data_IF_244902141966
#
_entry.id   IF_244902141966
#
_cell.length_a   1.000
_cell.length_b   1.000
_cell.length_c   1.000
_cell.angle_alpha   90.00
_cell.angle_beta   90.00
_cell.angle_gamma   90.00
#
_symmetry.space_group_name_H-M   'P 1'
#
loop_
_entity.id
_entity.type
_entity.pdbx_description
1 polymer ?
#
# COMPACT_ATOMS: atom_id res chain seq x y z
N UNK A 1 -4.98 6.69 8.04
CA UNK A 1 -4.78 5.06 8.38
C UNK A 1 -5.93 4.64 7.34
N UNK A 2 -5.68 3.55 6.84
CA UNK A 2 -6.68 2.89 6.16
C UNK A 2 -7.04 1.74 7.15
N UNK A 3 -8.62 2.32 7.91
CA UNK A 3 -9.03 1.90 8.85
C UNK A 3 -9.53 0.02 8.67
N UNK A 4 -10.00 0.16 7.28
CA UNK A 4 -9.61 -1.37 6.78
C UNK A 4 -8.71 -2.28 7.06
N UNK A 5 -7.66 -1.90 6.86
CA UNK A 5 -6.17 -2.75 7.39
C UNK A 5 -6.07 -2.91 8.23
N UNK A 6 -6.50 -1.71 9.41
CA UNK A 6 -6.42 -2.20 11.16
C UNK A 6 -7.66 -2.93 11.32
N UNK A 7 -8.41 -2.97 10.96
CA UNK A 7 -9.30 -3.52 11.48
C UNK A 7 -9.85 -5.10 10.97
N UNK A 8 -8.82 -5.28 9.55
CA UNK A 8 -8.95 -6.80 9.20
C UNK A 8 -7.83 -7.10 9.63
N UNK A 9 -6.17 -6.48 10.34
CA UNK A 9 -5.57 -7.46 10.97
C UNK A 9 -5.74 -8.00 12.37
N UNK A 10 -6.82 -6.91 13.13
CA UNK A 10 -7.24 -7.11 14.25
C UNK A 10 -8.19 -8.16 14.66
N UNK A 11 -9.61 -7.96 13.31
CA UNK A 11 -9.97 -9.04 13.28
C UNK A 11 -9.60 -10.18 12.90
N UNK A 12 -8.57 -10.64 11.76
CA UNK A 12 -7.94 -12.09 11.59
C UNK A 12 -7.07 -12.22 13.13
N UNK A 13 -6.64 -12.08 13.75
CA UNK A 13 -5.88 -12.35 14.95
C UNK A 13 -6.72 -12.56 16.14
N UNK A 14 -8.15 -11.78 16.12
CA UNK A 14 -8.95 -11.87 17.55
C UNK A 14 -10.17 -13.15 16.79
N UNK A 15 -10.48 -13.31 15.72
CA UNK A 15 -10.74 -15.05 15.26
C UNK A 15 -9.62 -15.87 15.73
N UNK A 16 -8.61 -15.89 15.24
CA UNK A 16 -7.23 -16.95 15.53
C UNK A 16 -7.45 -16.76 17.33
N UNK A 17 -7.46 -15.95 17.89
CA UNK A 17 -7.17 -15.63 19.40
C UNK A 17 -8.50 -16.47 19.87
N UNK A 18 -9.64 -15.64 19.58
CA UNK A 18 -11.18 -16.68 19.91
C UNK A 18 -10.78 -18.34 19.90
N UNK A 19 -10.43 -18.56 18.05
CA UNK A 19 -10.41 -20.12 18.07
C UNK A 19 -9.44 -20.86 19.16
N UNK A 20 -8.75 -20.69 19.41
CA UNK A 20 -7.84 -20.86 20.41
C UNK A 20 -8.05 -20.69 21.79
N UNK A 21 -8.71 -19.92 22.53
CA UNK A 21 -9.35 -19.64 23.58
C UNK A 21 -10.84 -20.88 23.74
N UNK A 22 -11.11 -21.08 22.46
CA UNK A 22 -13.00 -21.85 22.76
C UNK A 22 -12.14 -23.38 22.33
N UNK A 23 -11.02 -23.58 21.88
CA UNK A 23 -10.79 -25.02 21.43
C UNK A 23 -9.60 -25.55 22.35
N UNK A 24 -8.56 -25.20 23.80
CA UNK A 24 -7.78 -24.90 24.18
C UNK A 24 -8.40 -25.83 25.57
N UNK A 25 -7.24 -26.23 26.34
CA UNK A 25 -7.01 -26.40 27.53
C UNK A 25 -6.55 -25.87 28.39
N UNK A 26 -5.67 -24.70 27.90
CA UNK A 26 -4.38 -24.28 28.23
C UNK A 26 -3.56 -23.13 26.98
N UNK A 27 -4.40 -22.02 27.03
CA UNK A 27 -3.70 -21.15 26.32
C UNK A 27 -1.83 -21.10 26.06
N UNK A 28 -1.43 -21.35 26.91
CA UNK A 28 0.04 -21.24 27.05
C UNK A 28 1.06 -22.15 26.35
N UNK A 29 0.23 -23.21 26.21
CA UNK A 29 1.22 -23.83 25.12
C UNK A 29 1.25 -23.62 23.76
N UNK A 30 0.42 -22.59 23.31
CA UNK A 30 0.45 -21.81 22.04
C UNK A 30 1.22 -20.92 22.03
N UNK A 31 2.20 -20.37 22.89
CA UNK A 31 2.97 -19.45 22.79
C UNK A 31 4.71 -20.13 23.39
N UNK A 32 5.21 -20.80 22.45
CA UNK A 32 6.70 -21.11 22.01
C UNK A 32 7.65 -20.58 21.61
N UNK A 33 8.52 -20.13 22.47
CA UNK A 33 9.46 -19.45 22.26
C UNK A 33 10.90 -19.73 20.81
N UNK A 34 11.31 -21.38 21.58
CA UNK A 34 12.01 -22.41 20.21
C UNK A 34 11.55 -21.92 18.90
N UNK A 35 9.86 -22.18 18.77
CA UNK A 35 9.02 -22.43 17.50
C UNK A 35 8.91 -20.62 16.91
N UNK A 36 9.05 -19.78 17.81
CA UNK A 36 9.16 -18.63 17.00
C UNK A 36 10.76 -17.81 16.58
N UNK A 37 11.68 -18.54 17.29
CA UNK A 37 12.92 -18.04 16.98
C UNK A 37 12.98 -18.66 15.79
N UNK A 38 12.45 -19.86 15.53
CA UNK A 38 12.85 -20.80 14.21
C UNK A 38 12.70 -20.14 13.14
N UNK A 39 10.80 -19.62 13.17
CA UNK A 39 10.08 -18.89 12.21
C UNK A 39 11.05 -17.74 11.89
N UNK A 40 10.98 -16.98 13.06
CA UNK A 40 10.97 -15.44 12.98
C UNK A 40 12.52 -15.10 12.30
N UNK A 41 13.28 -15.61 13.41
CA UNK A 41 14.66 -15.78 13.24
C UNK A 41 15.42 -16.86 11.82
N UNK A 42 14.41 -17.72 11.24
CA UNK A 42 14.97 -17.61 9.52
C UNK A 42 14.19 -17.48 8.51
N UNK A 43 13.25 -16.69 8.40
CA UNK A 43 12.76 -15.77 7.41
C UNK A 43 13.64 -14.44 7.84
N UNK A 44 14.02 -14.07 8.85
CA UNK A 44 14.64 -12.91 9.06
C UNK A 44 16.33 -12.98 8.85
N UNK A 45 16.85 -14.34 8.83
CA UNK A 45 18.27 -14.79 8.16
C UNK A 45 17.93 -14.54 6.55
N UNK A 46 16.91 -15.52 6.52
CA UNK A 46 16.65 -15.79 4.90
C UNK A 46 16.60 -14.70 3.86
N UNK A 47 16.11 -13.44 4.54
CA UNK A 47 16.23 -11.83 4.20
C UNK A 47 17.38 -11.67 4.06
N UNK A 48 17.76 -11.56 5.25
CA UNK A 48 19.16 -11.11 5.47
C UNK A 48 20.29 -11.71 4.04
N UNK A 49 19.90 -12.94 3.53
CA UNK A 49 21.21 -14.02 3.32
C UNK A 49 20.13 -13.44 1.27
N UNK A 50 18.91 -12.85 1.48
CA UNK A 50 18.36 -12.78 -0.06
C UNK A 50 18.38 -11.20 -0.62
N UNK A 51 18.86 -10.15 0.76
CA UNK A 51 18.89 -8.70 0.06
C UNK A 51 19.71 -7.68 0.95
N UNK A 52 20.41 -7.03 0.34
CA UNK A 52 21.67 -6.09 0.75
C UNK A 52 20.81 -5.30 2.05
N UNK A 53 21.87 -5.10 3.16
CA UNK A 53 21.01 -4.51 3.98
C UNK A 53 20.12 -3.49 4.21
N UNK A 54 20.81 -2.73 3.33
CA UNK A 54 20.50 -1.23 3.11
C UNK A 54 19.26 -0.73 2.76
N UNK A 55 18.59 -1.77 1.99
CA UNK A 55 17.22 -2.41 1.01
C UNK A 55 16.36 -2.27 2.62
N UNK A 56 16.77 -3.55 3.21
CA UNK A 56 15.74 -4.30 4.29
C UNK A 56 15.91 -2.87 5.43
N UNK A 57 16.84 -2.45 5.64
CA UNK A 57 16.77 -0.97 6.70
C UNK A 57 16.01 0.37 5.85
N UNK A 58 16.09 0.36 4.84
CA UNK A 58 14.92 1.21 3.67
C UNK A 58 13.16 0.94 4.05
N UNK A 59 13.08 -0.61 3.60
CA UNK A 59 12.10 -0.96 3.67
C UNK A 59 10.81 -0.88 5.48
N UNK A 60 11.91 -0.92 6.30
CA UNK A 60 11.41 -1.20 7.80
C UNK A 60 10.93 0.06 8.10
N UNK A 61 11.78 1.45 7.37
CA UNK A 61 11.40 2.55 8.15
C UNK A 61 10.22 3.07 7.03
N UNK A 62 9.96 2.43 5.73
CA UNK A 62 9.15 2.77 4.66
C UNK A 62 7.72 1.99 5.45
N UNK A 63 7.77 0.51 5.96
CA UNK A 63 6.73 0.17 6.78
C UNK A 63 5.54 0.99 7.50
N UNK A 64 6.46 1.95 8.20
CA UNK A 64 5.22 3.22 8.90
C UNK A 64 4.59 3.79 7.99
N UNK A 65 5.04 4.39 6.89
CA UNK A 65 4.41 4.49 6.08
C UNK A 65 3.79 4.26 5.46
N UNK A 66 3.18 3.11 5.06
CA UNK A 66 2.65 2.50 4.71
C UNK A 66 1.17 2.43 5.17
N UNK A 67 1.05 2.07 6.61
CA UNK A 67 0.16 3.00 7.53
C UNK A 67 -0.76 3.94 6.98
N UNK A 68 0.13 5.22 6.85
CA UNK A 68 -0.33 6.60 6.54
C UNK A 68 -1.00 6.90 4.86
N UNK A 69 -1.90 7.22 5.44
CA UNK A 69 -2.76 7.44 4.02
C UNK A 69 -1.89 9.20 3.40
N UNK A 70 -1.12 8.82 2.43
CA UNK A 70 -0.99 9.86 1.81
C UNK A 70 -1.91 10.54 0.53
N UNK A 71 -2.50 11.68 1.02
CA UNK A 71 -3.08 12.19 0.34
C UNK A 71 -2.81 13.22 -0.97
N UNK A 72 -2.20 12.39 -2.03
CA UNK A 72 -1.99 12.76 -3.21
C UNK A 72 -2.51 14.34 -3.56
N UNK A 73 -2.13 15.70 -3.90
CA UNK A 73 -3.64 16.86 -4.07
C UNK A 73 -3.53 16.64 -5.55
N UNK A 74 -4.17 15.47 -6.22
CA UNK A 74 -4.57 15.56 -8.03
C UNK A 74 -5.01 17.04 -8.22
N UNK A 75 -6.00 17.85 -7.20
CA UNK A 75 -6.69 18.70 -7.09
C UNK A 75 -5.61 20.37 -7.18
N UNK A 76 -4.29 19.99 -6.77
CA UNK A 76 -3.17 21.02 -6.61
C UNK A 76 -2.62 21.07 -8.06
N UNK A 77 -2.38 19.32 -8.17
CA UNK A 77 -1.77 19.25 -9.38
C UNK A 77 -2.25 19.93 -10.59
N UNK A 78 -2.93 18.94 -10.82
CA UNK A 78 -4.32 19.71 -12.05
C UNK A 78 -4.18 21.55 -11.55
N UNK A 79 -4.36 22.00 -10.69
CA UNK A 79 -4.76 23.83 -10.54
C UNK A 79 -3.02 24.38 -11.55
N UNK A 80 -2.20 23.61 -10.69
CA UNK A 80 -0.69 24.23 -11.00
C UNK A 80 -0.39 24.21 -12.81
N UNK A 81 -0.75 22.87 -13.04
CA UNK A 81 -0.29 22.69 -14.41
C UNK A 81 -1.56 23.13 -14.94
N UNK A 82 -2.81 23.51 -14.82
CA UNK A 82 -3.67 24.72 -15.32
C UNK A 82 -2.92 26.32 -15.37
N UNK A 83 -2.56 26.47 -14.05
CA UNK A 83 -1.82 27.90 -13.78
C UNK A 83 -0.51 27.93 -15.17
N UNK A 84 0.25 26.91 -15.35
CA UNK A 84 1.47 26.93 -15.69
C UNK A 84 1.00 26.91 -18.08
N UNK A 85 0.18 26.41 -17.97
CA UNK A 85 -1.05 26.53 -18.99
C UNK A 85 -1.37 27.70 -19.66
N UNK A 86 -1.48 28.82 -18.57
CA UNK A 86 -2.25 30.15 -18.93
C UNK A 86 -0.80 31.42 -18.92
N UNK A 87 0.06 30.77 -18.43
CA UNK A 87 1.48 31.28 -18.37
C UNK A 87 2.14 31.25 -19.65
N UNK A 88 2.18 30.12 -19.96
CA UNK A 88 2.77 29.93 -21.37
C UNK A 88 2.06 30.36 -22.87
N UNK A 89 0.93 30.66 -22.64
CA UNK A 89 0.09 31.20 -23.84
C UNK A 89 -0.30 32.67 -24.21
N UNK A 90 0.24 33.18 -22.65
CA UNK A 90 0.81 34.36 -22.65
C UNK A 90 1.77 35.05 -23.24
N UNK A 91 3.23 33.67 -23.11
CA UNK A 91 4.13 34.27 -23.01
C UNK A 91 5.01 34.81 -22.12
N UNK A 92 4.52 34.47 -21.21
CA UNK A 92 5.35 34.72 -19.67
C UNK A 92 5.75 33.81 -19.12
N UNK A 93 6.99 33.56 -19.48
CA UNK A 93 8.51 32.38 -18.95
C UNK A 93 8.36 32.85 -17.72
N UNK A 94 8.57 34.24 -17.72
CA UNK A 94 9.76 34.28 -16.43
C UNK A 94 8.36 34.17 -15.11
N UNK A 95 7.41 34.05 -15.07
CA UNK A 95 6.59 33.99 -14.15
C UNK A 95 6.04 32.21 -14.29
N UNK A 96 6.26 31.58 -15.11
CA UNK A 96 6.98 29.97 -15.17
C UNK A 96 7.33 29.64 -13.95
N UNK A 97 9.05 30.41 -14.02
CA UNK A 97 10.16 30.12 -12.88
C UNK A 97 9.72 30.49 -11.79
N UNK A 98 9.18 31.80 -11.44
CA UNK A 98 8.50 31.79 -9.83
C UNK A 98 7.28 30.53 -9.52
N UNK A 99 7.07 30.29 -10.65
CA UNK A 99 5.62 29.37 -9.73
C UNK A 99 6.67 27.84 -9.58
N UNK A 100 7.75 27.86 -10.53
CA UNK A 100 8.48 26.38 -9.96
C UNK A 100 8.98 25.86 -8.72
N UNK A 101 9.10 27.36 -8.27
CA UNK A 101 9.64 27.35 -6.59
C UNK A 101 8.49 27.05 -5.46
N UNK A 102 7.06 26.83 -6.25
CA UNK A 102 6.30 27.03 -5.20
C UNK A 102 5.67 25.45 -6.02
N UNK A 103 6.05 24.72 -6.30
CA UNK A 103 5.50 23.55 -7.23
C UNK A 103 6.01 22.33 -5.56
N UNK A 104 4.78 21.83 -5.00
CA UNK A 104 5.36 21.02 -4.08
C UNK A 104 5.82 19.52 -4.54
N UNK A 105 5.31 19.40 -5.24
CA UNK A 105 5.14 17.66 -6.04
C UNK A 105 6.54 17.98 -6.89
N UNK A 106 8.11 17.03 -6.86
CA UNK A 106 9.19 17.44 -7.68
C UNK A 106 8.79 17.08 -8.72
N UNK A 107 7.87 15.76 -9.16
CA UNK A 107 7.92 15.35 -10.46
C UNK A 107 6.94 16.08 -11.37
N UNK A 108 6.27 16.52 -10.99
CA UNK A 108 5.49 18.15 -11.65
C UNK A 108 6.63 19.16 -12.08
N UNK A 109 7.14 19.89 -10.60
CA UNK A 109 8.10 20.44 -11.15
C UNK A 109 8.82 20.68 -11.89
N UNK A 110 9.77 19.56 -12.30
CA UNK A 110 10.77 18.80 -13.09
C UNK A 110 9.75 18.79 -14.97
N UNK A 111 8.24 18.67 -14.78
CA UNK A 111 7.61 18.07 -16.03
C UNK A 111 7.89 19.55 -16.26
N UNK A 112 7.24 20.84 -15.96
CA UNK A 112 6.44 22.11 -16.19
C UNK A 112 8.16 23.05 -16.33
N UNK A 113 8.93 22.45 -15.83
CA UNK A 113 10.57 22.87 -16.28
C UNK A 113 10.80 22.66 -17.55
N UNK A 114 10.63 21.18 -17.78
CA UNK A 114 11.19 21.11 -19.21
C UNK A 114 10.55 21.55 -20.49
N UNK A 115 9.09 21.72 -20.32
CA UNK A 115 8.34 22.92 -20.78
C UNK A 115 8.48 24.32 -20.97
N UNK A 116 9.35 24.99 -20.15
CA UNK A 116 9.66 26.32 -19.82
C UNK A 116 10.97 26.46 -20.97
N UNK A 117 11.73 25.34 -20.24
CA UNK A 117 13.53 25.30 -21.62
C UNK A 117 13.24 24.53 -22.51
N UNK A 118 11.46 24.48 -23.37
CA UNK A 118 11.14 24.44 -24.80
C UNK A 118 11.76 23.19 -25.19
N UNK A 119 11.77 22.44 -24.35
CA UNK A 119 12.23 20.99 -24.45
C UNK A 119 11.59 20.53 -25.26
N UNK A 120 11.76 19.68 -26.73
CA UNK A 120 11.03 18.30 -27.40
C UNK A 120 9.70 17.73 -26.71
N UNK A 121 8.52 17.38 -27.44
CA UNK A 121 7.66 16.80 -26.61
C UNK A 121 8.48 15.14 -26.45
N UNK A 122 9.01 14.60 -27.53
CA UNK A 122 9.54 12.94 -27.34
C UNK A 122 10.46 13.26 -26.33
N UNK A 123 11.46 14.25 -25.83
CA UNK A 123 12.38 14.21 -25.26
C UNK A 123 11.42 14.36 -23.91
N UNK A 124 10.64 15.46 -23.70
CA UNK A 124 9.99 15.46 -22.34
C UNK A 124 9.32 13.96 -21.69
N UNK A 125 8.51 13.31 -23.31
CA UNK A 125 8.04 11.89 -22.65
C UNK A 125 9.06 10.93 -22.50
N UNK A 126 10.41 10.82 -22.97
CA UNK A 126 11.71 9.80 -22.38
C UNK A 126 12.05 10.28 -21.24
N UNK A 127 12.37 11.28 -20.56
CA UNK A 127 12.64 11.76 -19.22
C UNK A 127 11.63 11.38 -18.29
N UNK A 128 10.49 12.02 -18.18
CA UNK A 128 9.25 11.91 -17.62
C UNK A 128 9.08 9.99 -17.23
N UNK A 129 9.07 9.12 -18.55
CA UNK A 129 8.69 7.47 -18.64
C UNK A 129 9.87 7.04 -17.81
N UNK A 130 11.48 7.56 -18.30
CA UNK A 130 12.32 6.89 -17.35
C UNK A 130 12.26 7.10 -15.83
N UNK A 131 11.61 8.24 -15.17
CA UNK A 131 11.63 8.85 -13.94
C UNK A 131 10.20 8.18 -12.89
N UNK A 132 8.89 7.61 -13.94
CA UNK A 132 8.02 6.63 -13.69
C UNK A 132 9.09 5.44 -13.81
N UNK A 133 9.43 4.63 -14.46
CA UNK A 133 9.48 3.32 -14.72
C UNK A 133 10.65 3.30 -13.35
N UNK A 134 11.79 4.05 -13.29
CA UNK A 134 12.75 3.95 -11.50
C UNK A 134 11.63 3.91 -10.49
N UNK A 135 10.95 5.09 -10.35
CA UNK A 135 9.84 5.06 -9.25
C UNK A 135 9.43 3.63 -8.97
N UNK A 136 8.93 2.85 -10.33
CA UNK A 136 7.85 1.65 -10.03
C UNK A 136 8.80 0.61 -9.55
N UNK A 137 10.44 0.80 -10.22
CA UNK A 137 11.33 -0.39 -9.97
C UNK A 137 11.55 -0.49 -8.65
N UNK A 138 12.02 0.55 -7.91
CA UNK A 138 12.48 0.47 -6.94
C UNK A 138 11.38 0.30 -5.91
N UNK A 139 9.73 0.97 -5.79
CA UNK A 139 8.72 0.86 -5.04
C UNK A 139 8.28 -0.51 -5.04
N UNK A 140 8.84 -1.36 -6.43
CA UNK A 140 8.18 -3.07 -6.63
C UNK A 140 9.45 -3.48 -5.83
N UNK A 141 10.79 -3.66 -5.93
CA UNK A 141 11.37 -4.14 -5.43
C UNK A 141 11.34 -4.32 -3.67
N UNK A 142 10.85 -2.74 -3.26
CA UNK A 142 10.71 -2.69 -1.46
C UNK A 142 9.24 -3.75 -1.30
N UNK A 143 8.19 -4.03 -2.14
CA UNK A 143 7.07 -4.80 -1.98
C UNK A 143 7.48 -6.29 -2.27
N UNK A 144 8.80 -6.29 -2.85
CA UNK A 144 9.48 -8.31 -3.44
C UNK A 144 9.87 -8.61 -2.43
N UNK A 145 10.71 -7.72 -1.22
CA UNK A 145 11.28 -8.04 -0.09
C UNK A 145 10.14 -8.74 0.69
N UNK A 146 8.39 -8.19 0.89
CA UNK A 146 7.85 -8.77 1.81
C UNK A 146 7.03 -10.07 1.08
N UNK A 147 6.87 -10.02 -0.03
CA UNK A 147 6.66 -11.26 -1.28
C UNK A 147 7.77 -12.47 -0.46
N UNK A 148 8.80 -12.50 -0.82
CA UNK A 148 9.91 -13.19 0.02
C UNK A 148 9.96 -13.19 1.63
N UNK A 149 9.41 -12.64 2.30
CA UNK A 149 8.84 -12.96 3.71
C UNK A 149 8.15 -13.60 4.08
N UNK A 150 6.81 -13.22 2.73
CA UNK A 150 5.80 -14.27 3.05
C UNK A 150 6.10 -15.67 2.18
N UNK A 151 6.92 -15.73 1.62
CA UNK A 151 7.33 -17.13 0.92
C UNK A 151 7.74 -18.34 2.33
N UNK A 152 8.82 -17.22 2.63
CA UNK A 152 9.72 -18.29 3.51
C UNK A 152 9.66 -18.48 5.05
N UNK A 153 8.47 -17.38 5.38
CA UNK A 153 7.66 -17.92 6.81
C UNK A 153 7.31 -19.18 6.96
N UNK A 154 6.27 -19.72 6.00
CA UNK A 154 5.89 -20.71 6.08
C UNK A 154 6.43 -22.22 5.66
N UNK A 155 7.80 -21.58 5.01
CA UNK A 155 9.14 -22.72 4.67
C UNK A 155 9.49 -22.97 6.02
N UNK A 156 9.95 -22.10 6.82
CA UNK A 156 10.54 -22.27 8.08
C UNK A 156 9.47 -22.74 9.10
N UNK A 157 8.21 -22.62 8.91
CA UNK A 157 7.05 -23.11 10.09
C UNK A 157 7.26 -24.84 9.69
N UNK A 158 7.40 -25.29 8.23
CA UNK A 158 7.84 -27.05 7.94
C UNK A 158 9.08 -27.06 8.41
N UNK A 159 10.01 -26.22 8.33
CA UNK A 159 10.99 -27.01 8.81
C UNK A 159 11.23 -27.35 10.36
N UNK A 160 10.51 -26.01 11.17
CA UNK A 160 10.13 -26.45 12.57
C UNK A 160 9.51 -27.58 13.29
N UNK A 161 8.40 -28.27 11.97
CA UNK A 161 7.87 -29.18 12.20
C UNK A 161 8.68 -30.70 12.14
N UNK A 162 9.87 -30.64 11.21
CA UNK A 162 10.24 -31.61 11.21
C UNK A 162 11.63 -31.63 12.25
N UNK A 163 12.17 -30.60 12.66
CA UNK A 163 12.97 -30.32 13.82
C UNK A 163 11.74 -31.03 14.87
N UNK A 164 10.97 -30.58 15.20
CA UNK A 164 9.96 -30.94 16.35
C UNK A 164 9.97 -32.92 16.07
N UNK A 165 9.52 -32.71 14.91
CA UNK A 165 9.22 -34.74 14.80
C UNK A 165 10.57 -35.52 14.88
N UNK A 166 11.98 -35.12 14.44
CA UNK A 166 13.37 -35.30 14.83
C UNK A 166 13.23 -35.50 16.32
N UNK A 167 13.09 -34.72 17.25
CA UNK A 167 12.85 -34.62 18.32
C UNK A 167 12.12 -35.54 19.07
N UNK A 168 10.77 -35.82 18.62
CA UNK A 168 9.85 -36.85 18.89
C UNK A 168 10.38 -38.06 19.02
N UNK A 169 10.68 -38.32 17.33
CA UNK A 169 11.18 -39.97 17.22
C UNK A 169 12.44 -40.14 18.28
N UNK A 170 13.12 -39.11 18.19
CA UNK A 170 14.57 -39.64 19.63
C UNK A 170 14.24 -40.08 20.84
N UNK A 171 13.30 -39.04 21.46
CA UNK A 171 12.53 -39.22 22.43
C UNK A 171 11.37 -40.41 22.78
N UNK A 172 11.17 -41.42 21.75
CA UNK A 172 10.26 -42.42 21.98
C UNK A 172 10.11 -43.56 23.24
N UNK A 173 11.33 -43.55 23.00
CA UNK A 173 11.96 -44.79 23.68
C UNK A 173 11.98 -44.41 25.52
N UNK A 174 11.82 -43.08 25.60
CA UNK A 174 11.80 -42.63 26.72
C UNK A 174 10.06 -43.06 27.71
N UNK A 175 10.19 -43.11 29.41
CA UNK A 175 9.02 -42.95 30.07
C UNK A 175 8.15 -41.84 29.65
N UNK A 176 8.48 -40.67 29.34
CA UNK A 176 7.18 -39.96 29.77
C UNK A 176 6.70 -39.43 28.21
N UNK A 177 5.56 -40.05 28.28
CA UNK A 177 4.75 -39.64 26.96
C UNK A 177 4.54 -38.29 27.31
N UNK A 178 4.31 -37.21 27.90
CA UNK A 178 4.10 -35.85 28.30
C UNK A 178 5.10 -35.30 27.57
N UNK A 179 6.36 -35.49 27.36
CA UNK A 179 7.48 -34.54 26.91
C UNK A 179 7.14 -35.29 25.25
N UNK A 180 6.66 -36.36 25.01
CA UNK A 180 6.93 -36.37 23.35
C UNK A 180 5.42 -35.40 23.21
N UNK A 181 4.62 -35.70 23.66
CA UNK A 181 3.32 -34.56 23.23
C UNK A 181 3.62 -33.26 22.82
N UNK A 182 4.29 -32.86 24.28
CA UNK A 182 4.66 -31.47 24.15
C UNK A 182 5.46 -31.65 22.95
N UNK A 183 6.76 -31.67 22.68
CA UNK A 183 7.78 -32.10 21.24
C UNK A 183 6.80 -31.91 20.06
N UNK A 184 5.31 -32.67 20.46
CA UNK A 184 4.38 -32.35 18.80
C UNK A 184 3.59 -31.54 18.93
N UNK A 185 3.08 -30.81 20.21
CA UNK A 185 2.53 -29.39 19.95
C UNK A 185 3.52 -28.28 19.71
N UNK A 186 4.72 -28.38 20.29
CA UNK A 186 5.69 -27.37 19.35
C UNK A 186 6.05 -27.16 18.20
N UNK A 187 6.13 -28.51 17.41
CA UNK A 187 6.57 -28.59 15.76
C UNK A 187 4.75 -28.02 15.44
N UNK A 188 3.57 -28.36 16.01
CA UNK A 188 2.41 -27.77 15.00
C UNK A 188 2.30 -26.58 14.85
N UNK A 189 2.80 -25.71 16.08
CA UNK A 189 2.77 -24.50 16.74
C UNK A 189 3.71 -23.33 15.60
N UNK A 190 5.35 -23.98 15.26
CA UNK A 190 5.71 -23.44 14.15
C UNK A 190 4.84 -23.30 12.64
N UNK A 191 3.90 -24.63 12.55
CA UNK A 191 3.47 -24.08 11.17
C UNK A 191 2.40 -22.83 10.79
N UNK A 192 1.86 -23.09 12.08
CA UNK A 192 0.83 -21.33 12.39
C UNK A 192 1.83 -20.33 12.60
N UNK A 193 2.70 -20.44 13.45
CA UNK A 193 3.26 -19.37 13.30
C UNK A 193 3.67 -18.74 11.56
N UNK A 194 4.57 -19.56 10.91
CA UNK A 194 5.01 -19.10 9.73
C UNK A 194 3.41 -18.79 8.75
N UNK A 195 2.64 -19.58 8.71
CA UNK A 195 1.03 -19.52 8.14
C UNK A 195 0.38 -17.68 8.66
N UNK A 196 0.43 -17.24 9.99
CA UNK A 196 -0.15 -15.98 10.56
C UNK A 196 0.51 -15.25 10.06
N UNK A 197 2.12 -15.22 9.68
CA UNK A 197 3.10 -14.25 10.00
C UNK A 197 3.11 -13.82 8.33
N UNK A 198 3.00 -15.18 7.40
CA UNK A 198 3.01 -14.91 5.78
C UNK A 198 1.39 -14.54 4.95
N UNK A 199 0.56 -14.95 5.70
CA UNK A 199 -0.87 -14.70 5.60
C UNK A 199 -1.40 -13.31 5.94
N UNK A 200 -1.02 -12.81 7.30
CA UNK A 200 -1.76 -11.70 7.82
C UNK A 200 -1.32 -10.64 8.01
N UNK A 201 0.44 -11.10 7.90
CA UNK A 201 1.38 -9.97 8.10
C UNK A 201 1.63 -9.71 6.36
N UNK A 202 2.76 -10.25 6.37
CA UNK A 202 3.78 -10.01 4.81
C UNK A 202 3.14 -9.68 3.81
N UNK A 203 2.48 -10.58 3.01
CA UNK A 203 1.18 -10.58 1.99
C UNK A 203 0.72 -9.35 2.12
N UNK A 204 -0.07 -9.07 3.16
CA UNK A 204 -0.99 -7.93 3.30
C UNK A 204 -0.17 -7.02 3.16
N UNK A 205 0.71 -6.68 3.44
CA UNK A 205 1.55 -4.92 3.46
C UNK A 205 2.30 -5.18 1.85
N UNK A 206 2.87 -6.57 1.50
CA UNK A 206 3.11 -6.07 -0.03
C UNK A 206 2.02 -5.60 -0.94
N UNK A 207 0.87 -6.10 -0.95
CA UNK A 207 0.09 -5.46 -1.89
C UNK A 207 -0.43 -4.66 -1.66
N UNK A 208 -0.45 -3.96 -0.42
CA UNK A 208 -1.19 -2.44 0.28
C UNK A 208 -0.16 -1.62 -0.68
N UNK A 209 1.70 -2.28 -0.94
CA UNK A 209 2.80 -1.13 -1.29
C UNK A 209 2.51 -1.29 -2.78
N UNK A 210 2.30 -2.38 -3.53
CA UNK A 210 1.84 -2.33 -4.90
C UNK A 210 0.75 -1.70 -5.16
N UNK A 211 -0.40 -1.18 -4.59
CA UNK A 211 -1.09 -0.67 -4.61
C UNK A 211 -1.31 0.90 -4.77
N UNK A 212 -0.36 0.94 -3.92
CA UNK A 212 0.13 2.36 -3.58
C UNK A 212 1.45 2.80 -4.51
N UNK A 213 2.22 1.86 -5.39
CA UNK A 213 2.84 2.13 -6.63
C UNK A 213 2.14 2.82 -7.66
N UNK A 214 1.22 1.13 -7.56
CA UNK A 214 -0.36 1.79 -9.02
C UNK A 214 -0.58 3.24 -8.89
N UNK A 215 -0.83 3.35 -7.56
CA UNK A 215 -1.32 4.91 -7.48
C UNK A 215 -0.62 5.99 -7.99
N UNK A 216 0.36 5.89 -7.42
CA UNK A 216 1.35 7.05 -8.11
C UNK A 216 2.15 6.89 -9.33
N UNK A 217 2.31 5.69 -9.67
CA UNK A 217 2.92 5.77 -11.27
C UNK A 217 1.48 6.41 -12.17
N UNK A 218 0.19 5.73 -11.61
CA UNK A 218 -1.05 6.22 -12.27
C UNK A 218 -1.01 8.12 -12.56
N UNK A 219 -0.83 8.80 -10.83
CA UNK A 219 -0.58 10.76 -11.09
C UNK A 219 0.35 10.73 -11.92
N UNK A 220 1.27 10.26 -11.80
CA UNK A 220 2.96 10.74 -12.21
C UNK A 220 2.31 10.78 -14.11
N UNK A 221 1.50 9.12 -14.60
CA UNK A 221 1.04 9.29 -16.10
C UNK A 221 0.04 10.59 -16.39
N UNK A 222 -0.85 10.72 -15.18
CA UNK A 222 -1.70 11.96 -15.32
C UNK A 222 -1.24 13.26 -15.61
N UNK A 223 -0.28 13.40 -14.61
CA UNK A 223 1.07 14.59 -14.84
C UNK A 223 1.74 14.55 -16.35
N UNK A 224 2.20 13.38 -16.40
CA UNK A 224 2.78 13.83 -17.82
C UNK A 224 1.98 13.64 -18.85
N UNK A 225 0.48 13.08 -19.25
CA UNK A 225 -0.19 13.49 -20.36
C UNK A 225 -0.46 15.40 -20.09
N UNK A 226 -0.85 16.10 -18.73
CA UNK A 226 -1.14 17.12 -18.50
C UNK A 226 0.25 18.06 -19.30
N UNK A 227 1.55 17.47 -19.13
CA UNK A 227 2.76 18.12 -19.85
C UNK A 227 2.72 18.04 -21.02
N UNK A 228 2.33 16.68 -21.60
CA UNK A 228 2.45 16.72 -23.00
C UNK A 228 1.18 17.86 -23.58
N UNK A 229 -0.03 17.92 -22.82
CA UNK A 229 -0.82 19.34 -23.90
C UNK A 229 -0.51 20.74 -23.40
N UNK A 230 0.30 20.60 -22.00
CA UNK A 230 1.18 22.02 -22.04
C UNK A 230 2.00 21.86 -23.56
N UNK A 231 3.09 21.00 -23.35
CA UNK A 231 4.04 21.24 -24.55
C UNK A 231 3.36 21.81 -26.46
N UNK A 232 1.95 21.12 -26.05
CA UNK A 232 1.28 21.36 -27.58
C UNK A 232 0.57 22.54 -27.84
N UNK A 233 0.84 23.65 -26.26
CA UNK A 233 0.09 24.85 -26.07
C UNK A 233 -1.41 24.77 -26.27
N UNK A 234 -2.11 23.92 -25.55
CA UNK A 234 -3.12 23.51 -25.17
C UNK A 234 -3.99 24.50 -24.58
N UNK A 235 -5.46 24.84 -24.30
CA UNK A 235 -5.83 25.84 -23.63
C UNK A 235 -6.19 25.21 -21.78
N UNK A 236 -5.56 26.04 -20.89
CA UNK A 236 -5.72 25.59 -19.65
C UNK A 236 -7.40 25.02 -19.33
N UNK A 237 -8.32 25.41 -20.20
CA UNK A 237 -9.96 24.86 -19.84
C UNK A 237 -9.40 23.32 -20.68
N UNK A 238 -9.02 23.14 -21.44
CA UNK A 238 -9.36 21.75 -22.32
C UNK A 238 -7.92 20.96 -21.34
N UNK A 239 -6.75 21.34 -21.17
CA UNK A 239 -5.93 20.51 -19.95
C UNK A 239 -7.06 20.49 -19.20
N UNK A 240 -7.44 20.85 -18.22
CA UNK A 240 -8.40 20.48 -16.45
C UNK A 240 -9.17 19.46 -17.17
N UNK A 241 -10.18 19.66 -18.04
CA UNK A 241 -10.50 18.63 -18.51
C UNK A 241 -10.56 17.39 -19.16
N UNK A 242 -9.37 17.42 -19.54
CA UNK A 242 -8.68 15.86 -20.11
C UNK A 242 -8.11 15.30 -18.46
N UNK A 243 -7.37 16.01 -17.89
CA UNK A 243 -7.21 15.19 -16.76
C UNK A 243 -8.50 15.20 -15.15
N UNK A 244 -9.28 15.76 -15.79
CA UNK A 244 -10.39 15.15 -15.04
C UNK A 244 -10.77 14.44 -15.01
N UNK A 245 -10.85 13.87 -16.67
CA UNK A 245 -11.39 12.55 -17.22
C UNK A 245 -10.89 11.54 -16.12
N UNK A 246 -9.25 11.28 -16.47
CA UNK A 246 -8.17 10.22 -15.48
C UNK A 246 -8.67 10.50 -13.92
N UNK A 247 -9.04 11.40 -13.36
CA UNK A 247 -9.77 11.41 -11.74
C UNK A 247 -11.24 10.70 -11.99
N UNK A 248 -11.99 11.19 -12.86
CA UNK A 248 -13.44 10.54 -13.05
C UNK A 248 -13.00 9.22 -13.18
N UNK A 249 -12.02 8.40 -14.04
CA UNK A 249 -12.34 7.05 -14.24
C UNK A 249 -12.14 6.48 -13.24
N UNK A 250 -11.88 6.87 -12.07
CA UNK A 250 -11.63 6.20 -10.50
C UNK A 250 -12.78 6.29 -9.60
N UNK A 251 -14.03 7.24 -9.80
CA UNK A 251 -15.10 6.87 -9.52
C UNK A 251 -16.15 7.03 -10.56
N UNK A 252 -16.62 6.00 -11.33
CA UNK A 252 -17.62 4.60 -11.66
C UNK A 252 -18.27 6.06 -12.84
N UNK A 253 -17.26 5.74 -14.32
CA UNK A 253 -18.07 7.01 -15.42
C UNK A 253 -19.27 6.65 -15.57
N UNK A 254 -19.97 5.62 -15.53
CA UNK A 254 -21.22 5.05 -15.36
C UNK A 254 -22.29 5.67 -14.30
N UNK A 255 -21.75 6.30 -12.96
CA UNK A 255 -22.76 6.53 -11.99
C UNK A 255 -21.98 7.84 -11.74
N UNK A 256 -22.40 8.78 -12.48
CA UNK A 256 -22.38 10.69 -12.22
C UNK A 256 -22.33 10.49 -10.55
N UNK A 257 -21.32 11.34 -9.97
CA UNK A 257 -21.48 11.43 -8.77
C UNK A 257 -23.06 11.78 -8.04
N UNK A 258 -22.93 11.13 -7.42
CA UNK A 258 -24.19 11.00 -6.32
C UNK A 258 -24.19 12.43 -5.22
N UNK A 259 -24.45 13.77 -5.77
CA UNK A 259 -24.56 14.89 -5.19
C UNK A 259 -24.66 14.88 -3.63
N UNK A 260 -24.63 15.23 -2.94
CA UNK A 260 -24.70 14.82 -1.26
C UNK A 260 -26.01 15.57 -1.18
N UNK A 261 -27.27 16.32 -2.32
CA UNK A 261 -28.20 16.75 -2.71
C UNK A 261 -29.19 15.40 -2.63
N UNK A 262 -28.85 14.40 -3.07
CA UNK A 262 -29.89 13.36 -3.18
C UNK A 262 -30.14 12.71 -1.53
N UNK A 263 -29.27 13.08 -0.69
CA UNK A 263 -29.94 12.67 0.75
C UNK A 263 -30.87 12.85 1.35
N UNK A 264 -30.92 14.11 1.30
CA UNK A 264 -31.72 15.91 1.69
C UNK A 264 -33.18 15.71 0.80
N UNK A 265 -33.50 14.82 -0.38
CA UNK A 265 -34.46 14.86 -0.93
C UNK A 265 -35.52 14.03 -0.62
N UNK A 266 -34.96 13.00 0.21
CA UNK A 266 -35.41 11.33 0.44
C UNK A 266 -35.84 11.19 2.30
N UNK A 267 -36.23 12.14 2.83
CA UNK A 267 -36.94 12.44 4.00
C UNK A 267 -38.35 12.26 3.95
N UNK A 268 -38.69 11.28 3.88
CA UNK A 268 -40.18 11.48 4.13
C UNK A 268 -40.82 12.67 5.05
N UNK A 269 -41.44 13.51 4.14
CA UNK A 269 -42.75 14.26 4.68
C UNK A 269 -44.19 13.19 5.40
N UNK A 270 -43.39 12.77 6.76
CA UNK A 270 -44.72 12.93 7.35
C UNK A 270 -44.52 12.58 8.84
N UNK A 271 -44.94 13.59 9.95
CA UNK A 271 -45.64 13.41 11.17
C UNK A 271 -45.56 14.52 11.75
N UNK A 272 -46.38 14.24 12.73
CA UNK A 272 -46.88 15.91 12.95
C UNK A 272 -47.80 16.91 12.49
N UNK A 273 -48.43 16.96 11.69
CA UNK A 273 -50.11 17.44 11.97
C UNK A 273 -51.05 17.00 12.97
N UNK A 274 -50.70 16.97 14.47
CA UNK A 274 -51.53 17.32 15.34
C UNK A 274 -51.32 17.88 16.76
N UNK A 275 -51.97 18.98 17.00
CA UNK A 275 -52.00 19.59 18.42
C UNK A 275 -51.40 21.00 18.28
N UNK A 276 -52.43 21.65 17.79
CA UNK A 276 -52.21 23.32 18.23
C UNK A 276 -53.89 23.25 18.01
N UNK A 277 -54.14 24.12 19.47
CA UNK A 277 -55.40 24.46 19.64
C UNK A 277 -56.80 24.25 19.29
N UNK A 278 -57.27 24.00 20.81
CA UNK A 278 -58.81 24.70 21.03
C UNK A 278 -59.18 23.52 22.39
#
# INVERSE_FOLDING_TARGET
>A
MNISTVIGIIVGIALIVLSIILSSVQPGVYVNGPGLLVVVGGTLAATLISFPMAELQQVFRMVGYVFRHEEYSIRQDVTELANAARLRMRGDFARIEDQLDRIENPFLRTAIQLVADDTPQEEIMSILNWRVRRLQEREQAQAHIFHTMAAYAPAFGMFGTLVGMVNMLYDVNGPDLMSTGHNMAVALMTTLYGLILSNLIFKPIAIKLERRTEARVMVMHMIMEGTILLAENRSPAFIRETLKSFVTQHEDELRGVRSEEDVLSRMPANLSKDGGES
#
